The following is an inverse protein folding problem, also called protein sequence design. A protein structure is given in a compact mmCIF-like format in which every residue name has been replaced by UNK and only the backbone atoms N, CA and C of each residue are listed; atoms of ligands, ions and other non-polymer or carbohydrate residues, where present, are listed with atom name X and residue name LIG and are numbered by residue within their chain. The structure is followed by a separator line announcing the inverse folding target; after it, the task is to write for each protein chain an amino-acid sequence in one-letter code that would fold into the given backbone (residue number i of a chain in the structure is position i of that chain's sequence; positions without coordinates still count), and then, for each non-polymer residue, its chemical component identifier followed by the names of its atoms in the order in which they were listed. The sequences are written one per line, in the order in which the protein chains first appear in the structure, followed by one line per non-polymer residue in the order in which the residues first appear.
data_IF_339915720856
#
_entry.id   IF_339915720856
#
_cell.length_a   1.000
_cell.length_b   1.000
_cell.length_c   1.000
_cell.angle_alpha   90.00
_cell.angle_beta   90.00
_cell.angle_gamma   90.00
#
_symmetry.space_group_name_H-M   'P 1'
#
loop_
_entity.id
_entity.type
_entity.pdbx_description
1 polymer ?
#
# COMPACT_ATOMS: atom_id res chain seq x y z
N UNK A 1 25.90 -16.36 28.44
CA UNK A 1 26.20 -16.36 26.87
C UNK A 1 25.88 -18.25 26.56
N UNK A 2 26.51 -18.86 27.73
CA UNK A 2 26.88 -20.49 27.62
C UNK A 2 25.28 -20.84 27.87
N UNK A 3 24.53 -20.02 28.59
CA UNK A 3 23.12 -20.83 28.68
C UNK A 3 22.25 -20.36 27.69
N UNK A 4 22.78 -19.30 26.50
CA UNK A 4 21.99 -19.23 25.15
C UNK A 4 22.56 -20.51 24.29
N UNK A 5 23.50 -20.64 24.11
CA UNK A 5 23.79 -22.09 23.58
C UNK A 5 23.44 -22.92 24.03
N UNK A 6 23.08 -23.56 25.02
CA UNK A 6 22.25 -24.34 26.04
C UNK A 6 21.18 -24.45 25.07
N UNK A 7 20.34 -23.53 25.37
CA UNK A 7 18.85 -23.17 25.16
C UNK A 7 18.55 -23.20 23.65
N UNK A 8 19.47 -23.11 22.85
CA UNK A 8 19.42 -23.31 21.56
C UNK A 8 18.90 -24.69 21.11
N UNK A 9 19.22 -26.09 21.69
CA UNK A 9 19.28 -27.18 21.93
C UNK A 9 17.91 -27.31 21.89
N UNK A 10 17.57 -27.38 23.16
CA UNK A 10 16.80 -27.61 23.73
C UNK A 10 15.96 -27.48 24.18
N UNK A 11 15.69 -25.83 24.67
CA UNK A 11 15.44 -24.78 24.96
C UNK A 11 13.97 -24.56 25.32
N UNK A 12 13.19 -24.05 26.51
CA UNK A 12 11.39 -23.73 26.48
C UNK A 12 11.07 -22.55 25.85
N UNK A 13 10.11 -21.99 25.57
CA UNK A 13 9.94 -21.13 25.61
C UNK A 13 9.99 -19.63 26.01
N UNK A 14 9.82 -19.98 27.65
CA UNK A 14 9.62 -18.94 28.41
C UNK A 14 11.29 -19.17 29.21
N UNK A 15 11.96 -19.89 29.41
CA UNK A 15 13.30 -19.94 29.23
C UNK A 15 13.75 -18.94 28.61
N UNK A 16 13.79 -19.06 27.09
CA UNK A 16 14.49 -17.94 26.19
C UNK A 16 13.95 -16.91 26.13
N UNK A 17 12.85 -16.55 26.53
CA UNK A 17 12.55 -15.21 26.45
C UNK A 17 12.90 -14.54 28.12
N UNK A 18 13.24 -15.24 28.96
CA UNK A 18 14.16 -14.99 30.07
C UNK A 18 15.17 -14.46 29.54
N UNK A 19 16.26 -15.76 29.20
CA UNK A 19 17.31 -15.26 28.34
C UNK A 19 17.47 -13.62 27.07
N UNK A 20 16.43 -13.69 26.68
CA UNK A 20 16.31 -12.57 25.88
C UNK A 20 15.82 -11.35 26.45
N UNK A 21 15.10 -11.01 27.88
CA UNK A 21 15.15 -9.71 28.43
C UNK A 21 16.19 -9.20 29.67
N UNK A 22 17.24 -10.82 29.40
CA UNK A 22 18.57 -10.30 30.19
C UNK A 22 19.63 -10.04 29.27
N UNK A 23 19.51 -10.22 27.81
CA UNK A 23 20.67 -9.76 27.13
C UNK A 23 20.31 -9.19 25.73
N UNK A 24 18.98 -9.05 25.44
CA UNK A 24 18.45 -8.17 24.18
C UNK A 24 18.40 -7.00 24.41
N UNK A 25 18.87 -6.57 23.51
CA UNK A 25 18.54 -4.80 23.41
C UNK A 25 17.32 -4.31 23.10
N UNK A 26 16.26 -4.79 22.28
CA UNK A 26 15.14 -4.44 21.79
C UNK A 26 14.17 -4.53 22.75
N UNK A 27 13.70 -3.46 23.22
CA UNK A 27 12.61 -3.18 24.24
C UNK A 27 11.66 -3.93 23.69
N UNK A 28 10.55 -3.43 22.54
CA UNK A 28 9.65 -3.79 21.55
C UNK A 28 9.35 -5.32 21.94
N UNK A 29 10.48 -5.83 20.91
CA UNK A 29 11.23 -7.35 21.12
C UNK A 29 10.40 -8.22 22.49
N UNK A 30 11.37 -7.76 23.48
CA UNK A 30 11.45 -8.04 24.99
C UNK A 30 9.49 -8.45 25.28
N UNK A 31 8.61 -6.62 25.30
CA UNK A 31 7.57 -6.83 25.44
C UNK A 31 6.36 -7.75 24.19
N UNK A 32 6.56 -7.95 23.11
CA UNK A 32 5.91 -8.59 22.50
C UNK A 32 5.86 -10.35 22.75
N UNK A 33 7.12 -10.93 22.86
CA UNK A 33 7.61 -11.91 23.33
C UNK A 33 6.59 -12.40 25.16
N UNK A 34 6.87 -11.45 25.59
CA UNK A 34 6.73 -11.50 27.11
C UNK A 34 4.77 -11.78 27.25
N UNK A 35 3.93 -10.84 26.08
CA UNK A 35 2.67 -10.22 26.11
C UNK A 35 2.26 -11.51 24.69
N UNK A 36 3.00 -12.18 24.25
CA UNK A 36 2.27 -12.92 23.03
C UNK A 36 2.12 -13.89 22.87
N UNK A 37 3.41 -15.03 24.05
CA UNK A 37 3.28 -16.70 24.09
C UNK A 37 3.77 -17.08 23.11
N UNK A 38 3.65 -18.56 23.54
CA UNK A 38 4.64 -18.90 22.56
C UNK A 38 4.15 -19.58 21.30
N UNK A 39 3.64 -18.63 20.17
CA UNK A 39 3.25 -19.04 18.97
C UNK A 39 4.44 -19.14 17.73
N UNK A 40 4.06 -19.82 17.00
CA UNK A 40 5.19 -20.51 15.99
C UNK A 40 6.11 -19.02 15.28
N UNK A 41 5.77 -17.83 15.14
CA UNK A 41 5.94 -16.82 14.58
C UNK A 41 6.88 -16.44 15.77
N UNK A 42 6.46 -16.26 17.12
CA UNK A 42 7.40 -15.72 18.55
C UNK A 42 8.53 -16.69 18.33
N UNK A 43 8.04 -17.81 18.36
CA UNK A 43 8.99 -19.00 19.10
C UNK A 43 10.40 -19.12 17.93
N UNK A 44 10.38 -18.82 16.55
CA UNK A 44 11.03 -18.67 15.62
C UNK A 44 11.70 -17.30 15.84
N UNK A 45 11.46 -16.07 16.11
CA UNK A 45 11.85 -14.45 16.10
C UNK A 45 12.56 -14.65 17.23
N UNK A 46 12.37 -15.69 18.15
CA UNK A 46 13.15 -15.35 19.36
C UNK A 46 14.50 -16.60 19.46
N UNK A 47 14.44 -17.30 18.83
CA UNK A 47 15.55 -18.42 18.32
C UNK A 47 16.56 -17.62 17.26
N UNK A 48 15.99 -16.75 16.07
CA UNK A 48 16.77 -16.07 15.37
C UNK A 48 17.55 -15.16 16.18
N UNK A 49 16.66 -14.02 17.37
CA UNK A 49 17.55 -12.86 17.63
C UNK A 49 18.25 -13.54 18.90
N UNK A 50 18.38 -14.61 19.64
CA UNK A 50 19.29 -15.65 20.60
C UNK A 50 20.24 -15.77 20.01
N UNK A 51 20.35 -16.55 18.77
CA UNK A 51 21.23 -16.86 17.44
C UNK A 51 22.44 -15.21 16.90
N UNK A 52 21.35 -14.76 17.12
CA UNK A 52 22.48 -13.28 16.80
C UNK A 52 23.05 -12.76 17.95
N UNK A 53 22.54 -12.90 19.08
CA UNK A 53 23.25 -12.37 20.39
C UNK A 53 23.87 -13.55 21.20
N UNK A 54 24.21 -15.04 20.54
CA UNK A 54 25.09 -15.94 20.66
C UNK A 54 26.77 -15.41 19.92
N UNK A 55 25.99 -15.38 17.96
CA UNK A 55 27.44 -14.70 17.35
C UNK A 55 28.14 -13.61 17.89
N UNK A 56 27.18 -12.26 18.32
CA UNK A 56 27.71 -11.19 18.76
C UNK A 56 28.75 -11.26 19.86
N UNK A 57 29.03 -12.25 20.72
CA UNK A 57 29.87 -11.97 21.48
C UNK A 57 31.00 -13.31 21.27
N UNK A 58 30.91 -13.95 20.24
CA UNK A 58 32.06 -14.92 20.21
C UNK A 58 33.02 -13.86 19.29
N UNK A 59 34.31 -13.53 19.92
CA UNK A 59 35.21 -12.48 19.13
C UNK A 59 35.67 -13.11 18.13
N UNK A 60 35.29 -12.46 17.07
CA UNK A 60 35.93 -12.91 15.21
C UNK A 60 36.69 -13.25 15.11
N UNK A 61 37.71 -14.17 15.28
CA UNK A 61 39.04 -14.56 14.95
C UNK A 61 39.06 -14.37 13.42
N UNK A 62 39.64 -13.27 13.25
CA UNK A 62 40.30 -13.00 11.84
C UNK A 62 39.80 -14.34 11.00
N UNK A 63 38.61 -13.91 10.13
CA UNK A 63 38.53 -15.08 9.01
C UNK A 63 38.35 -14.31 7.75
N UNK A 64 39.08 -14.11 6.68
CA UNK A 64 39.49 -13.90 5.50
C UNK A 64 38.28 -13.11 5.11
N UNK A 65 38.92 -12.52 3.42
CA UNK A 65 37.86 -11.28 3.00
C UNK A 65 37.15 -12.11 2.10
N UNK A 66 35.77 -12.10 2.76
CA UNK A 66 34.43 -12.90 1.65
C UNK A 66 34.47 -12.16 0.65
N UNK A 67 34.35 -13.20 -0.53
CA UNK A 67 33.75 -12.07 -1.92
C UNK A 67 32.60 -11.12 -1.46
N UNK A 68 33.18 -9.72 -1.71
CA UNK A 68 32.09 -8.90 -2.04
C UNK A 68 31.07 -9.05 -2.79
N UNK A 69 30.08 -9.50 -2.59
CA UNK A 69 28.71 -9.43 -2.76
C UNK A 69 28.49 -7.88 -3.16
N UNK A 70 28.77 -7.09 -4.39
CA UNK A 70 28.28 -6.04 -4.59
C UNK A 70 27.04 -5.51 -3.86
N UNK A 71 26.83 -4.70 -3.00
CA UNK A 71 25.57 -3.98 -2.70
C UNK A 71 25.23 -3.33 -4.04
N UNK A 72 23.98 -4.42 -4.34
CA UNK A 72 23.14 -4.23 -5.41
C UNK A 72 22.32 -2.59 -5.30
N UNK A 73 23.08 -0.87 -5.83
CA UNK A 73 22.35 -0.31 -6.04
C UNK A 73 21.04 -0.53 -6.07
N UNK A 74 20.42 0.04 -5.22
CA UNK A 74 19.16 0.28 -5.31
C UNK A 74 18.71 1.61 -5.88
N UNK A 75 17.93 1.82 -7.05
CA UNK A 75 18.40 2.92 -8.12
C UNK A 75 17.42 3.70 -7.00
N UNK A 76 18.16 4.66 -6.54
CA UNK A 76 17.67 5.90 -5.43
C UNK A 76 17.28 7.02 -6.32
N UNK A 77 15.94 6.24 -6.82
CA UNK A 77 14.93 7.57 -7.55
C UNK A 77 14.23 7.72 -6.37
N UNK A 78 14.28 9.40 -6.32
CA UNK A 78 13.34 10.23 -4.68
C UNK A 78 11.91 9.59 -5.61
N UNK A 79 11.18 9.04 -4.92
CA UNK A 79 9.79 8.12 -5.60
C UNK A 79 8.71 10.09 -5.96
N UNK A 80 8.10 9.94 -6.96
CA UNK A 80 7.68 11.27 -6.87
C UNK A 80 6.39 11.50 -6.17
N UNK A 81 6.30 12.56 -5.36
CA UNK A 81 5.38 12.83 -4.17
C UNK A 81 3.77 12.60 -4.70
N UNK A 82 3.41 12.18 -6.27
CA UNK A 82 2.22 11.51 -6.35
C UNK A 82 2.03 10.26 -5.42
N UNK A 83 3.42 9.44 -5.97
CA UNK A 83 3.02 7.91 -5.51
C UNK A 83 2.93 8.20 -4.14
N UNK A 84 4.43 8.79 -3.33
CA UNK A 84 4.15 8.93 -2.14
C UNK A 84 2.32 8.95 -1.11
N UNK A 85 1.91 9.68 -2.15
CA UNK A 85 0.15 10.08 -1.87
C UNK A 85 -0.03 8.62 -1.87
N UNK A 86 -0.26 8.01 -3.21
CA UNK A 86 -0.74 6.88 -3.52
C UNK A 86 -0.65 5.80 -2.00
N UNK A 87 0.52 5.56 -2.06
CA UNK A 87 1.00 4.98 -1.09
C UNK A 87 0.44 5.38 0.52
N UNK A 88 0.48 6.26 0.85
CA UNK A 88 -0.24 6.39 2.41
C UNK A 88 -1.83 6.62 2.17
N UNK A 89 -2.84 6.60 0.87
CA UNK A 89 -3.67 6.03 0.72
C UNK A 89 -4.01 4.75 0.80
N UNK A 90 -3.18 4.08 0.53
CA UNK A 90 -3.73 2.06 0.38
C UNK A 90 -3.00 1.61 1.72
N UNK A 91 -2.23 2.40 2.57
CA UNK A 91 -2.38 1.89 4.14
C UNK A 91 -3.41 2.86 4.54
N UNK A 92 -3.87 3.85 4.32
CA UNK A 92 -5.47 4.20 5.39
C UNK A 92 -5.96 3.50 4.94
N UNK A 93 -6.72 2.62 3.02
CA UNK A 93 -7.56 2.16 3.12
C UNK A 93 -7.00 0.72 4.04
N UNK A 94 -5.88 0.33 3.77
CA UNK A 94 -6.15 -1.07 4.66
C UNK A 94 -6.62 -1.26 6.01
N UNK A 95 -6.22 -0.13 6.44
CA UNK A 95 -6.50 -0.07 8.11
C UNK A 95 -8.01 0.02 7.86
N UNK A 96 -9.26 0.60 7.07
CA UNK A 96 -10.82 0.76 7.13
C UNK A 96 -10.83 -0.59 7.05
N UNK A 97 -10.41 -1.21 5.84
CA UNK A 97 -10.78 -2.63 5.47
C UNK A 97 -10.71 -3.32 6.33
N UNK A 98 -9.71 -3.52 7.41
CA UNK A 98 -9.60 -4.58 8.47
C UNK A 98 -10.40 -4.02 9.51
N UNK A 99 -10.84 -2.49 9.74
CA UNK A 99 -11.73 -2.19 10.74
C UNK A 99 -13.52 -2.79 10.40
N UNK A 100 -13.72 -2.75 8.89
CA UNK A 100 -14.80 -3.29 8.36
C UNK A 100 -15.21 -4.91 8.86
N UNK A 101 -14.07 -5.51 8.28
CA UNK A 101 -13.82 -7.00 8.10
C UNK A 101 -14.20 -7.32 9.82
N UNK A 102 -13.59 -6.43 10.86
CA UNK A 102 -13.57 -7.01 12.37
C UNK A 102 -15.44 -6.27 12.50
N UNK A 103 -15.89 -5.44 12.38
CA UNK A 103 -17.26 -5.45 12.46
C UNK A 103 -18.10 -6.03 11.56
N UNK A 104 -17.76 -6.53 10.52
CA UNK A 104 -18.55 -7.64 9.92
C UNK A 104 -18.69 -9.05 10.56
N UNK A 105 -17.30 -9.56 10.84
CA UNK A 105 -17.40 -10.68 11.96
C UNK A 105 -17.69 -10.62 12.57
N UNK A 106 -17.77 -9.59 13.69
CA UNK A 106 -18.89 -9.49 14.87
C UNK A 106 -20.74 -9.64 14.63
N UNK A 107 -20.75 -8.74 13.38
CA UNK A 107 -22.45 -8.91 13.21
C UNK A 107 -22.88 -10.25 12.92
N UNK A 108 -21.58 -10.60 11.82
CA UNK A 108 -22.13 -12.09 11.48
C UNK A 108 -22.70 -13.41 12.92
N UNK A 109 -22.28 -12.87 14.11
CA UNK A 109 -22.73 -13.69 15.21
C UNK A 109 -23.99 -13.51 16.09
N UNK A 110 -25.02 -12.14 15.00
CA UNK A 110 -26.48 -11.65 15.91
C UNK A 110 -27.52 -12.00 14.31
N UNK A 111 -26.68 -12.40 13.38
CA UNK A 111 -27.73 -12.28 11.81
C UNK A 111 -27.85 -13.83 12.15
N UNK A 112 -29.62 -14.00 11.72
CA UNK A 112 -30.03 -15.47 11.61
C UNK A 112 -30.17 -15.83 10.36
N UNK A 113 -30.05 -17.33 10.39
CA UNK A 113 -29.79 -18.05 9.39
C UNK A 113 -30.68 -17.58 7.89
N UNK A 114 -30.03 -17.01 6.91
CA UNK A 114 -31.01 -16.65 5.64
C UNK A 114 -30.38 -16.14 4.72
N UNK A 115 -30.90 -14.88 3.98
CA UNK A 115 -30.71 -14.13 3.35
C UNK A 115 -29.42 -12.70 3.46
N UNK A 116 -29.89 -12.56 5.18
CA UNK A 116 -28.75 -11.17 5.27
C UNK A 116 -27.60 -11.90 5.90
N UNK A 117 -27.39 -13.55 6.62
CA UNK A 117 -26.15 -13.77 6.86
C UNK A 117 -25.47 -14.24 5.42
N UNK A 118 -26.08 -14.67 4.33
CA UNK A 118 -25.64 -14.57 3.19
C UNK A 118 -25.11 -13.08 2.36
N UNK A 119 -25.47 -12.20 2.30
CA UNK A 119 -25.05 -11.29 2.25
C UNK A 119 -24.16 -10.84 3.19
N UNK A 120 -23.97 -11.05 4.53
CA UNK A 120 -22.68 -10.22 5.49
C UNK A 120 -22.05 -11.38 4.61
N UNK A 121 -21.72 -12.81 4.67
CA UNK A 121 -20.62 -13.43 4.32
C UNK A 121 -19.97 -12.98 2.83
N UNK A 122 -20.99 -12.72 1.59
CA UNK A 122 -20.46 -12.18 0.45
C UNK A 122 -19.68 -10.77 0.92
N UNK A 123 -20.33 -9.99 1.99
CA UNK A 123 -19.56 -8.70 1.97
C UNK A 123 -18.18 -8.98 2.60
N UNK A 124 -17.83 -9.92 3.61
CA UNK A 124 -16.69 -10.30 4.14
C UNK A 124 -16.05 -10.87 3.18
N UNK A 125 -16.22 -11.45 2.07
CA UNK A 125 -15.62 -12.50 1.41
C UNK A 125 -15.23 -11.24 -0.01
N UNK A 126 -15.41 -10.21 -0.22
CA UNK A 126 -15.19 -8.92 -1.04
C UNK A 126 -14.51 -7.95 0.00
N UNK A 127 -14.64 -7.97 1.00
CA UNK A 127 -13.82 -7.63 1.72
C UNK A 127 -12.22 -7.81 2.13
N UNK A 128 -12.56 -8.80 2.37
CA UNK A 128 -11.11 -10.10 2.54
C UNK A 128 -10.31 -9.73 0.77
N UNK A 129 -10.79 -9.82 -0.34
CA UNK A 129 -10.55 -9.56 -1.46
C UNK A 129 -9.50 -8.37 -1.71
N UNK A 130 -10.47 -7.39 -1.49
CA UNK A 130 -9.59 -5.96 -0.73
C UNK A 130 -8.73 -5.81 -0.17
N UNK A 131 -8.26 -6.79 0.70
CA UNK A 131 -7.34 -6.84 1.45
C UNK A 131 -6.22 -6.56 0.48
N UNK A 132 -6.35 -8.09 0.31
CA UNK A 132 -5.27 -9.12 -0.46
C UNK A 132 -4.83 -8.00 -2.15
N UNK A 133 -5.52 -7.54 -2.38
CA UNK A 133 -5.30 -6.84 -4.09
C UNK A 133 -4.95 -4.96 -2.97
N UNK A 134 -5.20 -4.98 -2.16
CA UNK A 134 -4.58 -4.05 -1.49
C UNK A 134 -3.09 -3.89 -0.73
N UNK A 135 -3.17 -5.21 -0.13
CA UNK A 135 -1.60 -5.73 0.10
C UNK A 135 -0.86 -5.91 -0.76
N UNK A 136 -1.00 -6.76 -2.15
CA UNK A 136 -0.71 -6.76 -3.16
C UNK A 136 0.43 -5.71 -4.04
N UNK A 137 -0.74 -4.10 -3.62
CA UNK A 137 -0.05 -3.07 -4.29
C UNK A 137 0.74 -2.22 -3.49
N UNK A 138 0.81 -2.34 -2.37
CA UNK A 138 1.86 -1.77 -1.01
C UNK A 138 2.49 -2.49 -1.13
N UNK A 139 3.23 -3.98 -1.29
CA UNK A 139 4.12 -4.71 -1.75
C UNK A 139 5.22 -4.62 -2.86
N UNK A 140 4.28 -4.68 -3.89
CA UNK A 140 5.30 -3.90 -5.30
C UNK A 140 5.82 -2.38 -5.31
N UNK A 141 4.88 -1.41 -4.74
CA UNK A 141 5.26 -0.15 -4.36
C UNK A 141 6.79 -0.35 -3.68
N UNK A 142 6.65 -1.43 -2.00
CA UNK A 142 8.25 -1.27 -2.04
C UNK A 142 8.89 -2.01 -2.42
N UNK A 143 8.35 -2.76 -3.15
CA UNK A 143 9.67 -3.52 -4.07
C UNK A 143 10.14 -2.56 -5.27
N UNK A 144 9.43 -2.12 -5.69
CA UNK A 144 9.69 -1.36 -7.40
C UNK A 144 9.91 -0.02 -7.12
N UNK A 145 9.57 0.29 -6.26
CA UNK A 145 9.76 2.25 -5.62
C UNK A 145 8.88 2.87 -6.72
N UNK A 146 7.76 2.41 -7.23
CA UNK A 146 6.60 2.81 -7.95
C UNK A 146 5.55 1.32 -7.81
N UNK A 147 4.27 2.80 -8.07
CA UNK A 147 3.02 1.62 -8.71
C UNK A 147 3.28 0.68 -10.11
N UNK A 148 2.51 -0.12 -10.34
CA UNK A 148 2.25 -0.15 -11.56
C UNK A 148 1.64 0.82 -12.21
N UNK A 149 2.50 1.75 -12.86
CA UNK A 149 1.36 2.98 -13.28
C UNK A 149 0.41 2.53 -14.07
N UNK A 150 -0.73 2.81 -13.66
CA UNK A 150 -1.78 2.38 -15.06
C UNK A 150 -1.50 2.76 -15.82
N UNK A 151 -1.03 1.60 -16.00
CA UNK A 151 0.29 1.57 -17.99
C UNK A 151 -0.99 2.24 -18.70
N UNK A 152 -0.99 3.54 -19.01
CA UNK A 152 -1.69 4.85 -19.26
C UNK A 152 -2.93 4.42 -20.24
N UNK A 153 -3.89 3.74 -19.67
CA UNK A 153 -5.16 3.28 -19.99
C UNK A 153 -5.39 4.02 -21.22
N UNK A 154 -5.00 3.37 -22.89
CA UNK A 154 -4.46 4.24 -23.59
C UNK A 154 -5.69 5.00 -23.94
N UNK A 155 -5.70 6.54 -24.02
CA UNK A 155 -6.73 7.33 -23.66
C UNK A 155 -7.75 6.80 -24.30
N UNK A 156 -8.97 6.12 -23.70
CA UNK A 156 -9.62 5.53 -24.51
C UNK A 156 -9.73 6.38 -26.17
N UNK A 157 -9.89 6.14 -27.23
CA UNK A 157 -9.98 7.44 -27.72
C UNK A 157 -11.20 7.99 -27.77
N UNK A 158 -11.18 8.66 -27.48
CA UNK A 158 -12.81 8.45 -27.46
C UNK A 158 -13.21 9.30 -28.79
N UNK A 159 -14.40 8.45 -29.42
CA UNK A 159 -14.73 8.12 -30.78
C UNK A 159 -15.47 9.78 -31.24
N UNK A 160 -14.57 10.53 -32.30
CA UNK A 160 -14.10 12.17 -32.30
C UNK A 160 -15.41 12.65 -32.32
N UNK A 161 -16.79 12.03 -32.57
CA UNK A 161 -17.86 12.29 -32.66
C UNK A 161 -18.67 12.90 -30.69
N UNK A 162 -18.34 11.94 -30.30
CA UNK A 162 -18.70 12.13 -28.81
C UNK A 162 -17.77 13.17 -28.21
N UNK A 163 -16.26 13.06 -28.41
CA UNK A 163 -15.74 13.96 -28.15
C UNK A 163 -15.60 15.65 -28.12
N UNK A 164 -16.29 15.62 -29.59
CA UNK A 164 -16.68 16.92 -29.97
C UNK A 164 -17.94 17.17 -29.61
N UNK A 165 -19.04 16.74 -29.09
CA UNK A 165 -20.14 16.80 -28.27
C UNK A 165 -20.07 17.09 -26.80
N UNK A 166 -18.86 16.22 -26.10
CA UNK A 166 -18.55 16.82 -24.77
C UNK A 166 -17.85 18.35 -24.45
N UNK A 167 -16.89 18.68 -25.75
CA UNK A 167 -16.26 19.91 -26.02
C UNK A 167 -17.28 21.00 -26.03
N UNK A 168 -18.37 20.62 -26.93
CA UNK A 168 -19.54 21.72 -26.64
C UNK A 168 -20.22 21.96 -25.48
N UNK A 169 -20.52 20.93 -25.18
CA UNK A 169 -21.07 21.07 -23.61
C UNK A 169 -20.51 21.69 -22.56
N UNK A 170 -19.35 20.90 -22.67
CA UNK A 170 -17.99 21.68 -22.29
C UNK A 170 -17.77 23.64 -22.54
N UNK A 171 -17.82 24.00 -23.26
CA UNK A 171 -17.97 24.97 -23.77
C UNK A 171 -18.82 26.17 -23.30
N UNK A 172 -20.25 25.45 -23.50
CA UNK A 172 -21.23 25.94 -23.43
C UNK A 172 -21.75 26.43 -21.85
N UNK A 173 -21.26 25.50 -21.16
CA UNK A 173 -21.15 25.53 -19.61
C UNK A 173 -20.14 26.42 -18.80
N UNK A 174 -18.87 26.83 -19.53
CA UNK A 174 -18.08 27.39 -19.53
C UNK A 174 -18.03 29.07 -19.92
N UNK A 175 -18.90 29.29 -20.85
CA UNK A 175 -19.47 30.23 -21.17
C UNK A 175 -20.31 30.96 -20.24
N UNK A 176 -21.72 30.08 -20.10
CA UNK A 176 -22.89 30.03 -18.81
C UNK A 176 -22.04 30.71 -17.43
N UNK A 177 -21.20 29.90 -16.72
CA UNK A 177 -20.36 30.63 -16.21
C UNK A 177 -19.74 32.21 -15.99
N UNK A 178 -18.86 31.96 -17.07
CA UNK A 178 -18.17 33.81 -17.17
C UNK A 178 -19.30 34.57 -17.36
N UNK A 179 -20.28 34.19 -17.90
CA UNK A 179 -21.78 35.34 -17.68
C UNK A 179 -22.20 35.66 -16.31
N UNK A 180 -22.16 34.23 -15.36
CA UNK A 180 -22.57 35.24 -14.17
C UNK A 180 -21.46 35.93 -13.83
N UNK A 181 -21.95 36.83 -12.81
CA UNK A 181 -20.93 37.98 -12.25
C UNK A 181 -20.09 37.42 -11.04
N UNK A 182 -21.09 36.20 -10.22
CA UNK A 182 -20.03 35.15 -9.00
C UNK A 182 -18.90 34.34 -9.24
N UNK A 183 -18.98 34.31 -10.74
CA UNK A 183 -17.68 33.16 -11.32
C UNK A 183 -16.22 33.35 -10.17
N UNK A 184 -16.31 32.55 -9.32
CA UNK A 184 -14.93 32.21 -8.02
C UNK A 184 -13.82 32.40 -8.93
N UNK A 185 -13.36 31.11 -10.27
CA UNK A 185 -12.12 31.29 -10.70
C UNK A 185 -12.40 31.02 -11.88
N UNK A 186 -12.35 32.38 -12.68
CA UNK A 186 -13.27 33.57 -14.07
C UNK A 186 -12.00 33.08 -15.32
N UNK A 187 -10.49 33.18 -14.32
CA UNK A 187 -9.60 32.95 -14.80
C UNK A 187 -9.52 31.52 -16.05
N UNK A 188 -9.29 30.36 -14.64
CA UNK A 188 -9.29 28.64 -14.81
C UNK A 188 -10.11 28.66 -15.91
N UNK A 189 -11.62 29.25 -15.72
CA UNK A 189 -12.16 29.39 -16.42
C UNK A 189 -12.56 29.61 -17.63
N UNK A 190 -11.98 30.74 -18.32
CA UNK A 190 -11.20 31.22 -19.46
C UNK A 190 -10.66 30.61 -20.51
N UNK A 191 -9.01 29.97 -19.23
CA UNK A 191 -8.63 28.89 -19.97
C UNK A 191 -8.57 27.65 -20.31
N UNK A 192 -9.92 27.18 -19.40
CA UNK A 192 -11.39 25.68 -20.01
C UNK A 192 -11.97 26.18 -21.29
N UNK A 193 -12.47 27.35 -21.27
CA UNK A 193 -12.68 27.63 -22.64
C UNK A 193 -12.17 27.81 -23.73
N UNK A 194 -11.10 28.68 -23.74
CA UNK A 194 -9.70 28.59 -24.93
C UNK A 194 -9.42 27.34 -24.90
N UNK A 195 -8.89 26.35 -23.89
CA UNK A 195 -8.22 24.69 -24.59
C UNK A 195 -9.61 24.19 -25.04
N UNK A 196 -11.08 24.35 -24.68
CA UNK A 196 -12.03 23.12 -25.35
C UNK A 196 -12.35 23.90 -26.99
N UNK A 197 -12.30 25.15 -27.35
CA UNK A 197 -12.38 25.67 -28.13
C UNK A 197 -11.30 25.57 -29.37
N UNK A 198 -10.07 25.43 -28.87
CA UNK A 198 -8.92 24.73 -29.61
C UNK A 198 -8.86 23.57 -29.96
N UNK A 199 -9.04 22.71 -29.31
CA UNK A 199 -9.00 21.42 -29.43
C UNK A 199 -10.27 20.95 -30.08
N UNK A 200 -11.64 21.58 -30.23
CA UNK A 200 -12.74 21.23 -31.38
C UNK A 200 -12.57 21.91 -32.61
N UNK A 201 -11.93 23.03 -32.94
CA UNK A 201 -11.20 23.67 -33.59
C UNK A 201 -10.70 22.64 -34.94
N UNK A 202 -9.56 21.72 -33.92
CA UNK A 202 -8.46 20.76 -34.20
C UNK A 202 -9.52 19.71 -34.61
N UNK A 203 -10.38 19.43 -34.06
CA UNK A 203 -10.93 17.99 -34.41
C UNK A 203 -12.06 18.21 -35.30
N UNK A 204 -12.45 19.40 -35.83
CA UNK A 204 -12.96 19.81 -36.81
C UNK A 204 -12.17 20.09 -38.33
N UNK A 205 -11.09 20.69 -38.34
CA UNK A 205 -10.10 20.33 -39.46
C UNK A 205 -9.72 19.29 -39.84
N UNK A 206 -9.00 18.44 -38.94
CA UNK A 206 -9.60 16.75 -39.34
C UNK A 206 -9.93 15.94 -39.59
N UNK A 207 -11.31 16.59 -39.43
CA UNK A 207 -12.77 15.52 -40.26
C UNK A 207 -12.59 16.51 -41.54
N UNK A 208 -12.35 17.87 -41.57
CA UNK A 208 -12.16 18.28 -43.35
C UNK A 208 -11.40 17.12 -44.25
N UNK A 209 -10.23 16.81 -43.50
CA UNK A 209 -9.33 16.66 -44.44
C UNK A 209 -8.94 15.30 -44.77
N UNK A 210 -10.13 14.16 -44.07
CA UNK A 210 -10.71 12.68 -44.44
C UNK A 210 -11.86 12.60 -45.63
#
# INVERSE_FOLDING_TARGET
MQAIANWLQNGTYDDGVRLYEQHGSNAFLKQKFKLGGANAYNVTKLREELVRLAESVTPKAESQPLPTTEPVKKPSAQPKPEQAKKYLQLTNKKQKLYQLLGMLMEQKHYLPEGEELRQCAAKILTTHQQITETWAAIDYYQEHQCFPDDEVKPKETLEPKKEMQLLRQTISKAKARLASPSCRNREQTQQLLTNSQTRLAELVANKRKK
#
